data_IF_987756729507
#
_entry.id   IF_987756729507
#
_cell.length_a   1.000
_cell.length_b   1.000
_cell.length_c   1.000
_cell.angle_alpha   90.00
_cell.angle_beta   90.00
_cell.angle_gamma   90.00
#
_symmetry.space_group_name_H-M   'P 1'
#
loop_
_entity.id
_entity.type
_entity.pdbx_description
1 polymer ?
#
# COMPACT_ATOMS: atom_id res chain seq x y z
N UNK A 1 40.00 31.77 -22.43
CA UNK A 1 41.33 31.16 -22.29
C UNK A 1 41.06 29.86 -21.14
N UNK A 2 41.33 28.88 -21.63
CA UNK A 2 40.94 27.10 -21.20
C UNK A 2 39.41 27.01 -21.50
N UNK A 3 39.62 25.69 -22.53
CA UNK A 3 40.05 24.51 -22.60
C UNK A 3 38.67 23.49 -22.39
N UNK A 4 37.94 22.84 -23.54
CA UNK A 4 37.97 21.15 -23.30
C UNK A 4 37.39 20.59 -22.27
N UNK A 5 36.36 19.88 -22.35
CA UNK A 5 35.90 18.55 -22.27
C UNK A 5 34.92 17.94 -23.32
N UNK A 6 36.08 17.04 -24.04
CA UNK A 6 35.14 15.96 -24.88
C UNK A 6 34.73 14.89 -23.94
N UNK A 7 33.69 14.36 -24.68
CA UNK A 7 33.18 12.92 -23.61
C UNK A 7 32.19 12.57 -24.53
N UNK A 8 32.78 11.79 -25.67
CA UNK A 8 32.46 10.34 -25.83
C UNK A 8 31.07 9.76 -25.50
N UNK A 9 30.26 9.45 -26.63
CA UNK A 9 29.75 8.74 -27.79
C UNK A 9 30.22 7.40 -27.53
N UNK A 10 29.55 6.35 -26.85
CA UNK A 10 29.56 5.05 -27.44
C UNK A 10 28.44 4.44 -27.13
N UNK A 11 28.12 3.88 -28.45
CA UNK A 11 27.36 2.82 -28.93
C UNK A 11 26.61 1.83 -28.47
N UNK A 12 25.12 1.68 -28.40
CA UNK A 12 24.74 0.48 -28.11
C UNK A 12 24.35 0.24 -29.97
N UNK A 13 24.69 -0.51 -30.84
CA UNK A 13 24.28 -0.83 -32.00
C UNK A 13 23.07 -1.87 -31.41
N UNK A 14 22.08 -1.36 -32.35
CA UNK A 14 20.69 -1.98 -32.35
C UNK A 14 20.92 -3.39 -33.80
N UNK A 15 20.86 -4.69 -33.20
CA UNK A 15 21.27 -6.41 -34.37
C UNK A 15 19.44 -6.45 -34.32
N UNK A 16 19.29 -5.99 -35.11
CA UNK A 16 17.73 -6.74 -35.79
C UNK A 16 18.49 -8.10 -36.65
N UNK A 17 17.59 -9.31 -35.99
CA UNK A 17 17.52 -10.40 -37.03
C UNK A 17 16.61 -10.58 -37.30
N UNK A 18 15.75 -10.47 -38.68
CA UNK A 18 14.91 -11.15 -38.89
C UNK A 18 14.89 -12.67 -39.30
N UNK A 19 14.61 -13.59 -38.74
CA UNK A 19 15.02 -15.07 -39.26
C UNK A 19 13.08 -15.39 -39.58
N UNK A 20 13.45 -15.84 -41.04
CA UNK A 20 12.11 -16.04 -41.98
C UNK A 20 12.33 -17.64 -41.77
N UNK A 21 10.76 -18.28 -41.71
CA UNK A 21 10.22 -19.89 -41.74
C UNK A 21 10.66 -19.58 -43.26
N UNK A 22 11.10 -21.26 -43.60
CA UNK A 22 9.83 -21.94 -44.56
C UNK A 22 10.02 -23.30 -44.15
N UNK A 23 8.65 -23.85 -43.95
CA UNK A 23 7.94 -25.13 -44.46
C UNK A 23 8.98 -26.34 -44.21
N UNK A 24 8.60 -27.34 -43.63
CA UNK A 24 7.97 -29.05 -44.42
C UNK A 24 6.63 -29.80 -42.79
N UNK A 25 5.98 -30.04 -43.47
CA UNK A 25 4.86 -30.73 -43.94
C UNK A 25 5.94 -31.64 -43.89
N UNK A 26 5.91 -32.90 -43.13
CA UNK A 26 5.98 -34.31 -42.93
C UNK A 26 4.84 -35.03 -42.12
N UNK A 27 4.00 -35.66 -42.64
CA UNK A 27 3.42 -36.96 -42.20
C UNK A 27 2.51 -37.38 -40.98
N UNK A 28 1.54 -37.44 -40.92
CA UNK A 28 0.38 -38.10 -39.67
C UNK A 28 1.15 -39.84 -40.15
N UNK A 29 1.56 -40.00 -38.75
CA UNK A 29 1.42 -41.11 -38.31
C UNK A 29 0.65 -41.37 -37.14
N UNK A 30 -0.53 -41.80 -37.39
CA UNK A 30 -1.37 -42.43 -36.51
C UNK A 30 -1.25 -44.12 -36.17
N UNK A 31 -0.32 -44.36 -35.54
CA UNK A 31 -0.29 -45.68 -35.07
C UNK A 31 -0.16 -45.09 -33.25
N UNK A 32 -1.34 -45.98 -33.14
CA UNK A 32 -1.52 -45.88 -31.51
C UNK A 32 -0.68 -46.65 -30.86
N UNK A 33 -0.19 -45.99 -29.54
CA UNK A 33 0.11 -46.97 -28.43
C UNK A 33 -0.14 -46.78 -27.28
N UNK A 34 -1.72 -47.53 -27.50
CA UNK A 34 -2.96 -47.13 -25.88
C UNK A 34 -1.86 -48.17 -24.95
N UNK A 35 -1.17 -46.72 -23.99
CA UNK A 35 -0.31 -47.21 -22.74
C UNK A 35 -1.37 -46.88 -22.03
N UNK A 36 -2.06 -47.89 -21.27
CA UNK A 36 -2.92 -48.07 -20.32
C UNK A 36 -1.56 -48.13 -19.10
N UNK A 37 -1.26 -46.78 -18.42
CA UNK A 37 -1.00 -47.03 -17.13
C UNK A 37 -1.91 -46.52 -16.26
N UNK A 38 -2.22 -47.36 -15.78
CA UNK A 38 -3.36 -47.37 -14.15
C UNK A 38 -3.03 -45.89 -13.64
N UNK A 39 -3.59 -44.52 -13.77
CA UNK A 39 -3.40 -43.77 -12.74
C UNK A 39 -3.94 -44.50 -11.58
N UNK A 40 -3.44 -44.71 -10.53
CA UNK A 40 -4.04 -44.98 -9.18
C UNK A 40 -5.20 -43.97 -8.87
N UNK A 41 -6.28 -44.87 -8.26
CA UNK A 41 -7.46 -44.99 -8.58
C UNK A 41 -7.22 -43.70 -6.83
N UNK A 42 -7.79 -42.19 -7.89
CA UNK A 42 -8.20 -41.39 -6.81
C UNK A 42 -7.10 -39.91 -6.61
N UNK A 43 -6.45 -39.76 -8.11
CA UNK A 43 -5.77 -38.89 -8.02
C UNK A 43 -6.84 -37.95 -9.43
N UNK A 44 -7.64 -36.66 -8.28
CA UNK A 44 -8.18 -36.06 -9.27
C UNK A 44 -7.40 -35.03 -9.71
N UNK A 45 -8.04 -34.63 -11.13
CA UNK A 45 -6.85 -33.52 -12.05
C UNK A 45 -7.19 -32.04 -11.76
N UNK A 46 -5.68 -31.38 -11.57
CA UNK A 46 -6.24 -30.02 -11.21
C UNK A 46 -6.74 -29.30 -12.24
N UNK A 47 -7.83 -28.72 -11.82
CA UNK A 47 -8.43 -27.60 -13.31
C UNK A 47 -8.18 -25.67 -12.54
N UNK A 48 -8.15 -25.35 -13.48
CA UNK A 48 -8.53 -23.77 -13.11
C UNK A 48 -9.71 -23.38 -12.64
N UNK A 49 -10.27 -23.07 -11.64
CA UNK A 49 -11.08 -21.72 -11.24
C UNK A 49 -11.02 -20.47 -11.22
N UNK A 50 -12.00 -19.57 -10.99
CA UNK A 50 -11.49 -18.19 -10.58
C UNK A 50 -13.01 -17.59 -10.07
N UNK A 51 -12.50 -17.15 -8.96
CA UNK A 51 -13.95 -16.72 -7.52
C UNK A 51 -13.25 -15.45 -7.87
N UNK A 52 -14.79 -14.52 -7.36
CA UNK A 52 -14.75 -13.01 -7.26
C UNK A 52 -14.45 -13.21 -6.07
N UNK A 53 -13.84 -12.13 -5.34
CA UNK A 53 -13.14 -11.79 -4.22
C UNK A 53 -13.41 -10.31 -3.86
N UNK A 54 -13.94 -9.87 -2.19
CA UNK A 54 -13.88 -8.88 -2.03
C UNK A 54 -12.94 -7.56 -2.49
N UNK A 55 -12.96 -6.54 -3.14
CA UNK A 55 -12.06 -5.76 -3.55
C UNK A 55 -11.10 -4.97 -2.68
N UNK A 56 -10.04 -5.60 -3.32
CA UNK A 56 -8.67 -5.76 -2.06
C UNK A 56 -7.97 -6.43 -1.21
N UNK A 57 -8.60 -7.60 -1.36
CA UNK A 57 -8.16 -9.03 -0.54
C UNK A 57 -7.40 -9.89 -1.68
N UNK A 58 -7.64 -9.82 -3.03
CA UNK A 58 -7.39 -10.84 -3.68
C UNK A 58 -5.77 -10.92 -3.20
N UNK A 59 -4.70 -10.36 -3.06
CA UNK A 59 -3.24 -10.28 -2.92
C UNK A 59 -3.14 -11.42 -1.87
N UNK A 60 -3.81 -11.03 -0.42
CA UNK A 60 -3.99 -11.62 0.97
C UNK A 60 -4.13 -13.05 0.58
N UNK A 61 -5.74 -13.30 0.18
CA UNK A 61 -6.34 -14.33 -0.11
C UNK A 61 -5.49 -15.51 -0.99
N UNK A 62 -4.49 -14.71 -2.07
CA UNK A 62 -3.71 -15.64 -2.53
C UNK A 62 -2.73 -16.16 -1.84
N UNK A 63 -2.00 -15.36 -0.92
CA UNK A 63 -0.42 -15.59 -0.01
C UNK A 63 -1.41 -16.55 0.52
N UNK A 64 -2.46 -16.58 1.51
CA UNK A 64 -2.70 -17.27 2.70
C UNK A 64 -3.33 -18.74 1.91
N UNK A 65 -3.75 -18.93 1.06
CA UNK A 65 -4.41 -19.82 0.26
C UNK A 65 -3.16 -21.05 -0.30
N UNK A 66 -2.01 -20.35 -0.58
CA UNK A 66 -0.64 -20.68 -1.20
C UNK A 66 -0.05 -21.09 0.18
N UNK A 67 0.40 -20.69 1.25
CA UNK A 67 0.19 -21.38 2.29
C UNK A 67 -0.53 -22.59 2.81
N UNK A 68 -1.56 -22.64 3.04
CA UNK A 68 -2.05 -23.48 2.95
C UNK A 68 -1.71 -24.81 2.02
N UNK A 69 -1.93 -24.35 0.56
CA UNK A 69 -1.87 -25.72 -0.59
C UNK A 69 -0.29 -26.04 -0.11
N UNK A 70 0.54 -25.24 0.11
CA UNK A 70 2.26 -25.60 0.34
C UNK A 70 2.77 -25.95 1.43
N UNK A 71 1.94 -26.70 2.71
CA UNK A 71 2.39 -26.84 3.87
C UNK A 71 2.25 -28.32 3.44
N UNK A 72 2.76 -29.05 4.76
CA UNK A 72 3.33 -30.03 5.12
C UNK A 72 1.87 -30.81 5.21
N UNK A 73 1.14 -31.91 4.35
CA UNK A 73 0.14 -32.78 4.68
C UNK A 73 -0.12 -33.82 3.31
N UNK A 74 -1.14 -34.59 3.39
CA UNK A 74 -1.38 -34.98 2.01
C UNK A 74 -1.68 -33.90 1.05
N UNK A 75 -2.11 -32.79 1.09
CA UNK A 75 -2.14 -31.96 0.47
C UNK A 75 -1.13 -30.74 -0.20
N UNK A 76 -0.02 -31.22 0.68
CA UNK A 76 1.14 -30.58 -0.18
C UNK A 76 1.38 -30.26 -1.80
N UNK A 77 1.00 -29.36 -2.54
CA UNK A 77 1.37 -28.97 -3.63
C UNK A 77 0.54 -29.40 -4.82
N UNK A 78 -0.64 -29.56 -3.59
CA UNK A 78 -2.00 -29.60 -4.50
C UNK A 78 -2.65 -28.65 -5.18
N UNK A 79 -2.01 -27.29 -5.16
CA UNK A 79 -1.95 -26.25 -5.75
C UNK A 79 -1.62 -25.28 -5.99
N UNK A 80 -2.08 -24.09 -6.96
CA UNK A 80 -1.50 -22.47 -6.09
C UNK A 80 -2.70 -21.96 -6.77
N UNK A 81 -2.76 -20.41 -5.47
CA UNK A 81 -3.57 -18.91 -6.29
C UNK A 81 -2.82 -18.10 -6.53
N UNK A 82 -3.39 -17.03 -7.43
CA UNK A 82 -2.86 -16.03 -8.12
C UNK A 82 -4.13 -14.95 -8.38
N UNK A 83 -3.55 -13.90 -7.77
CA UNK A 83 -4.35 -12.44 -7.68
C UNK A 83 -4.40 -11.28 -9.26
N UNK A 84 -4.14 -12.07 -10.27
CA UNK A 84 -3.26 -10.99 -11.29
C UNK A 84 -4.66 -10.81 -12.01
N UNK A 85 -6.02 -11.13 -11.44
CA UNK A 85 -6.73 -9.72 -12.24
C UNK A 85 -7.60 -9.15 -10.87
N UNK A 86 -7.91 -7.74 -10.69
CA UNK A 86 -8.40 -7.16 -10.00
C UNK A 86 -9.73 -7.57 -9.44
N UNK A 87 -9.81 -7.71 -8.28
CA UNK A 87 -10.96 -8.04 -7.63
C UNK A 87 -11.15 -9.53 -7.72
N UNK A 88 -10.14 -10.62 -8.41
CA UNK A 88 -10.18 -12.09 -8.70
C UNK A 88 -9.33 -12.64 -8.14
N UNK A 89 -9.81 -13.77 -7.82
CA UNK A 89 -8.60 -14.82 -7.32
C UNK A 89 -8.64 -15.90 -7.74
N UNK A 90 -7.73 -16.46 -8.34
CA UNK A 90 -7.20 -17.68 -9.34
C UNK A 90 -6.77 -18.57 -9.10
N UNK A 91 -7.14 -19.80 -8.62
CA UNK A 91 -6.87 -20.95 -8.12
C UNK A 91 -6.72 -22.22 -9.24
N UNK A 92 -5.18 -22.81 -9.33
CA UNK A 92 -5.41 -24.69 -10.07
C UNK A 92 -5.59 -25.28 -9.04
N UNK A 93 -6.70 -25.98 -8.78
CA UNK A 93 -6.36 -27.23 -8.06
C UNK A 93 -6.84 -28.24 -8.12
N UNK A 94 -7.76 -29.68 -7.46
CA UNK A 94 -7.86 -30.58 -7.72
C UNK A 94 -9.37 -30.16 -6.84
N UNK A 95 -10.41 -30.57 -7.97
CA UNK A 95 -11.94 -30.36 -7.41
C UNK A 95 -12.58 -30.31 -6.08
N UNK A 96 -11.52 -31.62 -5.33
CA UNK A 96 -12.26 -31.17 -3.67
C UNK A 96 -11.60 -30.23 -3.03
N UNK A 97 -10.26 -29.53 -3.81
CA UNK A 97 -9.72 -27.98 -2.68
C UNK A 97 -10.81 -27.08 -3.44
N UNK A 98 -11.37 -27.43 -4.82
CA UNK A 98 -12.08 -26.21 -5.14
C UNK A 98 -13.45 -25.94 -4.16
N UNK A 99 -13.80 -27.04 -3.79
CA UNK A 99 -14.68 -27.20 -3.08
C UNK A 99 -14.97 -26.77 -1.31
N UNK A 100 -13.88 -26.36 -1.37
CA UNK A 100 -13.71 -26.22 -0.08
C UNK A 100 -12.79 -24.73 0.14
N UNK A 101 -12.44 -24.21 -1.14
CA UNK A 101 -11.99 -22.87 -1.75
C UNK A 101 -13.69 -22.10 -1.38
N UNK A 102 -14.40 -22.45 -2.35
CA UNK A 102 -15.84 -21.89 -2.36
C UNK A 102 -17.14 -21.93 -0.96
N UNK A 103 -16.69 -23.01 -0.02
CA UNK A 103 -16.86 -22.65 1.33
C UNK A 103 -16.38 -21.56 2.06
N UNK A 104 -14.93 -21.60 1.81
CA UNK A 104 -14.07 -20.92 2.69
C UNK A 104 -14.77 -19.14 2.23
N UNK A 105 -14.71 -18.73 1.24
CA UNK A 105 -15.21 -17.57 0.39
C UNK A 105 -16.23 -17.61 0.54
N UNK A 106 -17.37 -18.34 0.37
CA UNK A 106 -18.94 -18.15 0.92
C UNK A 106 -19.24 -18.16 2.53
N UNK A 107 -18.18 -18.66 3.83
CA UNK A 107 -18.19 -18.16 5.08
C UNK A 107 -18.00 -16.99 4.58
N UNK A 108 -16.87 -16.69 4.12
CA UNK A 108 -16.26 -15.17 4.43
C UNK A 108 -17.31 -14.03 3.66
N UNK A 109 -18.32 -14.08 2.88
CA UNK A 109 -18.95 -13.80 2.10
C UNK A 109 -20.58 -13.40 2.83
N UNK A 110 -20.75 -14.42 3.72
CA UNK A 110 -21.84 -14.40 4.87
C UNK A 110 -21.33 -13.66 6.15
N UNK A 111 -20.10 -13.55 6.52
CA UNK A 111 -19.71 -12.62 7.47
C UNK A 111 -19.11 -11.63 6.97
N UNK A 112 -18.91 -11.34 5.84
CA UNK A 112 -18.95 -9.83 4.94
C UNK A 112 -20.42 -9.38 5.11
N UNK A 113 -20.93 -8.50 6.42
CA UNK A 113 -21.77 -7.55 6.30
C UNK A 113 -20.98 -6.86 5.27
N UNK A 114 -21.99 -6.49 4.34
CA UNK A 114 -21.66 -5.32 2.98
C UNK A 114 -20.78 -3.96 3.56
N UNK A 115 -20.42 -4.04 4.55
CA UNK A 115 -19.59 -2.81 4.52
C UNK A 115 -18.47 -2.52 3.48
N UNK A 116 -19.29 -2.13 2.44
CA UNK A 116 -18.26 -1.12 1.44
C UNK A 116 -17.25 -0.82 2.38
N UNK A 117 -16.09 -1.31 2.15
CA UNK A 117 -15.08 -1.41 3.66
C UNK A 117 -14.87 0.55 3.06
N UNK A 118 -15.05 1.56 3.65
CA UNK A 118 -14.81 2.90 3.62
C UNK A 118 -13.83 2.88 3.56
N UNK A 119 -12.99 3.50 2.89
CA UNK A 119 -11.64 3.90 3.00
C UNK A 119 -11.01 4.77 4.32
N UNK A 120 -10.23 4.01 5.19
CA UNK A 120 -9.93 5.30 5.87
C UNK A 120 -9.32 6.50 5.59
N UNK A 121 -9.58 7.44 6.42
CA UNK A 121 -9.35 8.58 6.28
C UNK A 121 -7.77 9.20 7.39
N UNK A 122 -6.51 9.54 6.35
CA UNK A 122 -5.83 9.93 7.85
C UNK A 122 -5.74 11.60 7.53
N UNK A 123 -6.11 12.08 8.72
CA UNK A 123 -6.12 13.77 8.54
C UNK A 123 -4.80 14.28 9.00
N UNK A 124 -3.94 14.99 8.63
CA UNK A 124 -2.78 15.48 8.97
C UNK A 124 -2.89 17.07 9.15
N UNK A 125 -2.42 17.78 10.21
CA UNK A 125 -1.88 18.73 10.36
C UNK A 125 -0.62 18.94 11.13
N UNK A 126 -0.05 20.35 10.38
CA UNK A 126 1.52 20.82 10.22
C UNK A 126 1.16 21.95 11.20
N UNK A 127 1.49 21.99 12.53
CA UNK A 127 1.46 22.93 13.64
C UNK A 127 3.00 23.40 13.54
N UNK A 128 3.04 25.19 13.92
CA UNK A 128 3.76 25.89 13.83
C UNK A 128 4.05 26.07 15.84
N UNK A 129 4.94 25.87 16.44
CA UNK A 129 5.46 26.32 17.85
C UNK A 129 6.13 27.23 17.67
N UNK A 130 5.64 28.53 18.18
CA UNK A 130 6.64 29.82 17.92
C UNK A 130 6.27 30.92 19.21
N UNK A 131 6.88 31.55 19.42
CA UNK A 131 6.28 32.86 20.36
C UNK A 131 5.43 33.62 19.41
N UNK A 132 4.37 34.21 20.44
CA UNK A 132 4.21 35.33 19.97
C UNK A 132 2.77 35.50 18.93
N UNK A 133 2.41 34.47 18.59
CA UNK A 133 1.42 34.21 17.85
C UNK A 133 0.65 32.74 18.51
N UNK A 134 -0.62 32.80 19.05
CA UNK A 134 -1.27 31.84 19.35
C UNK A 134 -2.61 32.17 18.50
N UNK A 135 -2.74 30.85 17.26
CA UNK A 135 -4.20 31.09 16.90
C UNK A 135 -4.59 29.48 17.02
N UNK A 136 -4.57 29.10 18.03
CA UNK A 136 -4.95 27.86 18.92
C UNK A 136 -6.56 27.56 18.21
N UNK A 137 -7.35 28.75 18.79
CA UNK A 137 -8.98 28.86 18.61
C UNK A 137 -9.79 28.39 17.52
N UNK A 138 -8.93 28.33 16.63
CA UNK A 138 -9.20 28.39 15.10
C UNK A 138 -8.88 27.22 14.51
N UNK A 139 -8.10 25.73 15.26
CA UNK A 139 -8.40 24.67 15.21
C UNK A 139 -8.05 23.82 16.30
N UNK A 140 -8.25 24.67 17.53
CA UNK A 140 -8.69 23.58 18.76
C UNK A 140 -9.97 22.54 19.06
N UNK A 141 -10.68 22.32 17.95
CA UNK A 141 -12.09 21.55 17.71
C UNK A 141 -11.69 20.54 17.29
N UNK A 142 -10.37 20.61 15.99
CA UNK A 142 -10.38 19.52 15.09
C UNK A 142 -9.32 18.80 16.00
N UNK A 143 -8.20 18.97 16.52
CA UNK A 143 -6.96 18.53 17.65
C UNK A 143 -7.95 17.88 18.60
N UNK A 144 -9.00 18.46 19.14
CA UNK A 144 -9.35 18.02 20.62
C UNK A 144 -8.03 17.89 21.30
N UNK A 145 -8.41 16.75 22.04
CA UNK A 145 -7.16 16.39 23.70
C UNK A 145 -5.87 16.49 22.71
N UNK A 146 -5.24 17.06 21.93
CA UNK A 146 -3.92 16.50 21.62
C UNK A 146 -3.53 18.18 21.54
N UNK A 147 -4.34 19.14 21.61
CA UNK A 147 -3.79 20.37 21.70
C UNK A 147 -3.22 20.26 23.02
N UNK A 148 -3.98 19.76 24.41
CA UNK A 148 -3.24 20.05 25.74
C UNK A 148 -2.30 19.22 25.84
N UNK A 149 -1.88 18.36 25.46
CA UNK A 149 -0.60 17.91 25.76
C UNK A 149 0.16 18.86 24.82
N UNK A 150 0.31 19.48 23.65
CA UNK A 150 1.26 20.45 22.96
C UNK A 150 0.91 21.80 23.92
N UNK A 151 -0.11 22.34 24.62
CA UNK A 151 0.24 23.53 25.43
C UNK A 151 1.03 23.09 26.25
N UNK A 152 0.63 21.61 27.30
CA UNK A 152 1.64 21.47 28.69
C UNK A 152 3.05 21.68 27.89
N UNK A 153 3.60 20.32 27.04
CA UNK A 153 4.69 20.69 26.37
C UNK A 153 5.28 21.57 26.05
N UNK A 154 4.71 22.71 25.69
CA UNK A 154 5.26 23.71 25.10
C UNK A 154 4.60 25.21 25.72
N UNK A 155 4.58 25.20 27.14
CA UNK A 155 4.18 26.32 27.59
C UNK A 155 4.42 27.82 27.75
N UNK A 156 4.25 28.20 27.22
CA UNK A 156 4.12 30.32 27.24
C UNK A 156 4.52 29.96 25.59
N UNK A 157 4.74 29.12 24.23
CA UNK A 157 4.43 29.16 23.37
C UNK A 157 3.51 29.54 22.50
N UNK A 158 3.41 30.37 21.40
CA UNK A 158 1.64 29.59 20.55
C UNK A 158 1.95 29.06 19.40
N UNK A 159 0.66 28.70 19.42
CA UNK A 159 0.35 27.56 18.05
C UNK A 159 -0.31 28.45 17.05
N UNK A 160 0.60 27.97 15.45
CA UNK A 160 0.12 28.48 14.71
C UNK A 160 -0.44 27.11 13.70
N UNK A 161 -1.45 27.03 13.17
CA UNK A 161 -1.84 26.15 12.09
C UNK A 161 -1.21 26.65 11.03
N UNK A 162 -0.40 25.68 10.66
CA UNK A 162 0.13 25.80 9.01
C UNK A 162 -0.28 25.46 8.00
N UNK A 163 -1.03 24.12 8.21
CA UNK A 163 -1.81 23.37 7.22
C UNK A 163 -2.44 22.43 7.69
N UNK A 164 -3.79 21.62 7.51
CA UNK A 164 -4.57 21.01 7.98
C UNK A 164 -4.72 20.02 6.24
N UNK A 165 -4.87 18.45 6.22
CA UNK A 165 -4.91 17.55 5.06
C UNK A 165 -5.52 16.73 5.48
N UNK A 166 -6.07 16.30 4.41
CA UNK A 166 -6.91 14.61 4.63
C UNK A 166 -6.91 14.09 3.49
N UNK A 167 -6.21 12.61 3.42
CA UNK A 167 -5.89 11.56 2.75
C UNK A 167 -6.97 10.33 3.01
N UNK A 168 -7.35 10.07 1.60
CA UNK A 168 -8.41 8.95 2.00
C UNK A 168 -6.82 7.87 1.37
N UNK A 169 -6.96 6.73 2.27
CA UNK A 169 -5.84 5.94 2.49
C UNK A 169 -6.74 4.23 1.50
N UNK A 170 -6.11 3.77 0.29
CA UNK A 170 -6.18 2.54 0.00
C UNK A 170 -6.25 1.60 0.65
N UNK A 171 -7.09 0.61 0.72
CA UNK A 171 -7.98 -0.73 1.29
C UNK A 171 -6.71 -1.88 0.68
N UNK A 172 -5.71 -1.70 -0.24
CA UNK A 172 -5.09 -2.75 -0.76
C UNK A 172 -3.64 -2.44 -0.70
N UNK A 173 -2.88 -2.19 0.43
CA UNK A 173 -1.88 -1.77 0.93
C UNK A 173 -1.03 -1.12 -0.18
N UNK A 174 -1.91 -0.10 -0.82
CA UNK A 174 -1.23 0.55 -1.83
C UNK A 174 -0.48 2.42 -1.08
N UNK A 175 -0.12 3.09 -2.18
CA UNK A 175 0.39 4.14 -2.08
C UNK A 175 -0.41 5.18 -2.24
N UNK A 176 -0.82 5.90 -1.19
CA UNK A 176 -1.56 7.28 -1.22
C UNK A 176 -0.54 8.35 -1.78
N UNK A 177 -0.81 9.64 -2.51
CA UNK A 177 0.24 10.99 -2.60
C UNK A 177 -0.85 12.25 -2.72
N UNK A 178 -0.65 12.89 -1.74
CA UNK A 178 -1.53 14.24 -1.44
C UNK A 178 -0.39 15.38 -2.10
N UNK A 179 -0.36 16.56 -2.85
CA UNK A 179 0.24 17.66 -2.58
C UNK A 179 -1.02 18.36 -2.25
N UNK A 180 -0.26 18.88 -1.46
CA UNK A 180 -1.45 20.04 -0.59
C UNK A 180 -1.32 21.56 -1.85
N UNK A 181 -2.13 22.40 -0.82
CA UNK A 181 -2.14 23.73 -1.14
C UNK A 181 -0.74 24.67 -0.94
N UNK A 182 -0.05 24.21 0.09
CA UNK A 182 1.05 25.00 0.36
C UNK A 182 2.17 24.43 -0.36
N UNK A 183 1.90 23.17 -0.94
CA UNK A 183 2.99 22.62 -2.04
C UNK A 183 3.63 21.54 -1.22
N UNK A 184 3.55 21.32 0.03
CA UNK A 184 3.78 19.79 0.62
C UNK A 184 2.97 18.66 -0.06
N UNK A 185 4.08 17.77 0.02
CA UNK A 185 3.97 16.45 -0.75
C UNK A 185 4.01 15.09 0.45
N UNK A 186 2.91 14.49 0.56
CA UNK A 186 2.16 13.55 1.42
C UNK A 186 2.16 12.71 1.14
N UNK A 187 3.09 11.51 1.10
CA UNK A 187 3.11 10.12 0.51
C UNK A 187 2.47 8.95 1.85
N UNK A 188 1.44 8.30 1.48
CA UNK A 188 1.32 6.82 2.76
C UNK A 188 1.17 6.00 2.30
N UNK A 189 2.23 5.08 2.22
CA UNK A 189 2.10 3.19 2.59
C UNK A 189 1.33 2.46 3.39
N UNK A 190 0.21 2.64 3.10
CA UNK A 190 -0.25 1.22 4.21
C UNK A 190 0.55 -0.58 3.98
N UNK A 191 0.94 -0.76 5.11
CA UNK A 191 1.74 -2.16 5.42
C UNK A 191 0.42 -3.54 5.48
N UNK A 192 0.93 -4.32 5.40
CA UNK A 192 0.18 -5.66 5.49
C UNK A 192 0.42 -5.42 7.05
N UNK A 193 -0.32 -5.95 8.30
CA UNK A 193 0.05 -6.21 9.41
C UNK A 193 -2.10 -6.61 9.97
N UNK A 194 -1.93 -6.83 11.15
CA UNK A 194 -2.83 -6.93 12.19
C UNK A 194 -3.57 -5.71 12.95
N UNK A 195 -2.68 -4.68 12.99
CA UNK A 195 -2.76 -3.55 13.15
C UNK A 195 -2.46 -2.30 11.90
N UNK A 196 -3.26 -1.25 11.70
CA UNK A 196 -2.50 -0.79 10.80
C UNK A 196 -1.48 0.29 11.19
N UNK A 197 -0.70 -0.35 10.00
CA UNK A 197 0.42 0.18 9.92
C UNK A 197 0.48 1.34 8.67
N UNK A 198 1.47 2.26 9.06
CA UNK A 198 1.72 3.03 7.62
C UNK A 198 3.19 3.68 7.45
N UNK A 199 4.03 3.65 6.34
CA UNK A 199 4.96 4.37 5.99
C UNK A 199 4.60 5.53 5.58
N UNK A 200 4.85 6.65 6.21
CA UNK A 200 4.11 8.48 5.81
C UNK A 200 5.75 9.20 5.96
N UNK A 201 5.37 9.24 4.38
CA UNK A 201 6.66 10.66 4.63
C UNK A 201 6.51 11.53 3.94
N UNK A 202 6.64 13.30 4.23
CA UNK A 202 6.06 14.32 4.10
C UNK A 202 7.27 15.12 3.61
N UNK A 203 7.32 15.51 2.88
CA UNK A 203 8.26 16.74 2.15
C UNK A 203 7.86 17.74 1.62
N UNK A 204 8.54 18.86 2.08
CA UNK A 204 8.37 20.14 1.86
C UNK A 204 9.87 20.92 0.89
N UNK A 205 9.99 21.24 -0.24
CA UNK A 205 11.03 21.89 -0.72
C UNK A 205 11.14 22.94 -0.30
N UNK A 206 10.30 23.93 0.41
CA UNK A 206 10.48 25.37 0.88
C UNK A 206 10.60 26.36 -0.61
N UNK A 207 9.72 27.19 -0.41
CA UNK A 207 9.27 28.10 -1.34
C UNK A 207 8.65 29.40 -0.60
N UNK A 208 8.85 30.59 -0.92
CA UNK A 208 8.26 31.90 -0.33
C UNK A 208 8.45 31.89 1.24
N UNK A 209 7.26 31.95 2.08
CA UNK A 209 7.20 32.12 3.58
C UNK A 209 7.55 30.76 4.02
N UNK A 210 7.28 29.79 3.08
CA UNK A 210 7.54 28.25 3.59
C UNK A 210 8.77 27.31 4.10
N UNK A 211 8.77 26.96 4.89
CA UNK A 211 10.29 26.27 5.80
C UNK A 211 10.32 24.63 4.95
N UNK A 212 11.27 24.68 5.00
CA UNK A 212 11.62 23.25 4.07
C UNK A 212 11.00 22.03 5.33
N UNK A 213 10.50 20.79 4.69
CA UNK A 213 10.02 19.90 5.83
C UNK A 213 10.82 18.59 5.47
N UNK A 214 10.98 17.57 6.24
CA UNK A 214 11.36 16.30 5.96
C UNK A 214 10.90 15.86 6.91
N UNK A 215 10.20 15.00 6.51
CA UNK A 215 9.23 13.76 8.52
C UNK A 215 9.37 12.65 6.91
N UNK A 216 9.91 11.74 7.91
CA UNK A 216 9.54 10.20 7.43
C UNK A 216 9.58 9.39 8.87
N UNK A 217 8.09 8.45 8.82
CA UNK A 217 8.09 7.49 10.07
C UNK A 217 6.93 6.40 9.62
N UNK A 218 7.64 5.64 10.66
CA UNK A 218 6.74 4.02 10.61
C UNK A 218 5.68 4.50 11.63
N UNK A 219 4.29 4.51 11.36
CA UNK A 219 3.18 4.49 12.41
C UNK A 219 2.35 3.45 12.42
N UNK A 220 2.25 3.00 13.77
CA UNK A 220 1.12 2.29 14.41
C UNK A 220 -0.45 2.53 14.12
N UNK A 221 -1.24 3.12 13.96
CA UNK A 221 -2.33 3.83 14.31
C UNK A 221 -3.43 3.24 14.60
N UNK A 222 -4.15 3.23 15.56
CA UNK A 222 -5.65 2.52 15.73
C UNK A 222 -6.73 3.96 15.19
N UNK A 223 -7.93 3.88 14.43
CA UNK A 223 -8.81 4.37 14.29
C UNK A 223 -9.09 5.74 16.00
N UNK A 224 -9.19 6.38 15.65
CA UNK A 224 -9.54 7.39 16.74
C UNK A 224 -7.94 8.26 17.44
N UNK A 225 -6.80 7.20 17.52
CA UNK A 225 -5.51 7.34 18.06
C UNK A 225 -4.98 8.81 16.88
N UNK A 226 -4.65 9.88 18.16
CA UNK A 226 -3.77 10.92 17.25
C UNK A 226 -2.24 10.84 17.96
N UNK A 227 -1.06 10.30 16.85
CA UNK A 227 -0.05 10.69 16.94
C UNK A 227 0.69 12.10 16.44
N UNK A 228 1.64 12.45 17.56
CA UNK A 228 2.31 13.84 17.70
C UNK A 228 3.87 13.78 17.67
N UNK A 229 4.47 13.66 16.00
CA UNK A 229 5.87 14.28 16.32
C UNK A 229 6.35 15.23 16.20
N UNK A 230 7.76 15.65 16.70
CA UNK A 230 8.05 17.10 16.50
C UNK A 230 9.18 17.15 15.44
N UNK A 231 9.23 17.56 14.87
CA UNK A 231 10.56 17.55 13.69
C UNK A 231 11.05 19.09 14.07
N UNK A 232 12.32 19.36 14.14
CA UNK A 232 13.47 19.94 14.03
C UNK A 232 13.64 21.15 12.94
N UNK A 233 13.23 22.28 12.44
CA UNK A 233 13.02 23.39 11.97
C UNK A 233 15.02 23.79 11.63
N UNK A 234 15.74 22.97 10.46
CA UNK A 234 16.94 23.61 9.89
C UNK A 234 16.92 24.81 9.27
N UNK A 235 15.53 25.35 8.94
CA UNK A 235 15.33 26.43 8.15
C UNK A 235 14.69 27.81 8.63
N UNK A 236 15.09 28.95 8.59
CA UNK A 236 14.76 30.42 8.22
C UNK A 236 14.22 31.01 9.55
N UNK A 237 13.64 30.07 10.61
CA UNK A 237 13.85 30.97 12.09
C UNK A 237 15.01 30.66 12.86
N UNK A 238 15.75 32.06 12.36
CA UNK A 238 16.88 32.67 13.56
C UNK A 238 16.26 31.90 15.28
N UNK A 239 15.13 31.73 15.09
CA UNK A 239 15.04 31.59 16.96
C UNK A 239 14.01 30.02 17.24
N UNK A 240 15.04 29.18 16.74
CA UNK A 240 14.66 27.94 16.87
C UNK A 240 13.31 27.14 17.42
N UNK A 241 12.22 28.03 16.53
CA UNK A 241 11.03 27.23 16.55
C UNK A 241 10.52 25.83 16.14
N UNK A 242 9.82 25.28 16.61
CA UNK A 242 9.60 23.76 16.03
C UNK A 242 8.42 23.67 15.40
N UNK A 243 8.48 22.75 14.64
CA UNK A 243 7.15 22.20 13.41
C UNK A 243 6.65 20.86 14.32
N UNK A 244 5.10 20.55 14.40
CA UNK A 244 4.50 19.26 14.81
C UNK A 244 4.39 18.43 13.41
N UNK A 245 3.86 17.32 13.50
CA UNK A 245 3.18 16.73 12.59
C UNK A 245 2.40 16.05 13.54
N UNK A 246 1.45 16.43 13.28
CA UNK A 246 -0.06 15.68 13.87
C UNK A 246 -0.68 14.90 12.93
N UNK A 247 -1.00 13.52 13.20
CA UNK A 247 -1.82 12.20 12.13
C UNK A 247 -3.00 11.17 13.28
N UNK A 248 -3.82 11.61 12.86
CA UNK A 248 -4.98 11.04 12.94
C UNK A 248 -5.88 9.68 12.32
N UNK A 249 -6.12 8.83 12.40
CA UNK A 249 -6.61 7.38 11.68
C UNK A 249 -7.98 7.84 11.69
N UNK A 250 -8.46 8.32 10.95
CA UNK A 250 -10.60 7.88 11.13
C UNK A 250 -11.05 7.22 11.00
N UNK A 251 -12.14 6.69 11.66
CA UNK A 251 -13.15 5.82 11.40
C UNK A 251 -13.37 5.65 10.35
N UNK A 252 -13.45 4.89 9.56
CA UNK A 252 -14.64 4.29 8.43
C UNK A 252 -16.07 4.83 8.57
N UNK A 253 -16.28 5.93 7.97
CA UNK A 253 -17.51 6.84 7.89
C UNK A 253 -18.23 7.57 8.95
N UNK A 254 -16.73 8.16 9.54
CA UNK A 254 -17.23 9.53 10.44
C UNK A 254 -17.65 11.12 9.85
#
# INVERSE_FOLDING_TARGET
>A
MYQTRRTLERSFAMSTRPVTLPALLAILMLVGCRGGDSAPDGQELPELRTYEVPAGQADVLAEALNEVLAGPGEQAGAGRASSRLPGRLVVLAPGSVHDSVEEALAEMAGSADERVAQPATLRIWLVDVQPGQDQTPAFEKSLGDAIEVIRTRFAGQGLRLVEEASLGLPSNHGLATLTTGTGNEISVRTLPGNVPTFDVELLSKGGGEQVPLEFRSRLELAPGETVIAATLNKGRWDKGGTRLVLMRLDAPGS
#
